data_IF_350616478118
#
_entry.id   IF_350616478118
#
_cell.length_a   1.000
_cell.length_b   1.000
_cell.length_c   1.000
_cell.angle_alpha   90.00
_cell.angle_beta   90.00
_cell.angle_gamma   90.00
#
_symmetry.space_group_name_H-M   'P 1'
#
loop_
_entity.id
_entity.type
_entity.pdbx_description
1 polymer ?
#
# COMPACT_ATOMS: atom_id res chain seq x y z
N UNK A 1 8.00 -5.55 -72.62
CA UNK A 1 8.99 -5.43 -72.01
C UNK A 1 8.54 -5.51 -70.52
N UNK A 2 8.18 -7.04 -69.79
CA UNK A 2 7.24 -7.34 -68.78
C UNK A 2 8.67 -7.52 -67.61
N UNK A 3 8.49 -6.44 -66.70
CA UNK A 3 9.20 -6.84 -65.64
C UNK A 3 8.70 -7.57 -64.84
N UNK A 4 9.56 -8.67 -64.80
CA UNK A 4 8.97 -9.77 -63.58
C UNK A 4 9.59 -9.30 -62.21
N UNK A 5 8.33 -9.08 -61.53
CA UNK A 5 8.38 -8.59 -60.06
C UNK A 5 9.19 -10.10 -59.10
N UNK A 6 10.18 -9.88 -58.59
CA UNK A 6 11.14 -11.23 -58.18
C UNK A 6 10.26 -11.17 -56.90
N UNK A 7 9.34 -12.59 -56.55
CA UNK A 7 8.32 -13.08 -55.39
C UNK A 7 9.00 -12.98 -54.42
N UNK A 8 10.29 -13.57 -54.50
CA UNK A 8 11.46 -13.64 -52.66
C UNK A 8 11.18 -11.61 -52.61
N UNK A 9 11.51 -10.81 -52.93
CA UNK A 9 11.52 -9.37 -52.48
C UNK A 9 9.99 -9.23 -52.29
N UNK A 10 9.32 -9.29 -52.79
CA UNK A 10 7.62 -8.95 -52.52
C UNK A 10 7.28 -9.83 -50.84
N UNK A 11 7.61 -11.15 -50.98
CA UNK A 11 7.16 -11.34 -49.63
C UNK A 11 8.11 -11.22 -48.53
N UNK A 12 9.14 -10.60 -48.75
CA UNK A 12 10.40 -10.24 -47.65
C UNK A 12 9.57 -9.05 -47.06
N UNK A 13 8.82 -7.95 -47.62
CA UNK A 13 8.33 -6.69 -47.37
C UNK A 13 7.28 -6.70 -46.71
N UNK A 14 6.25 -7.96 -47.06
CA UNK A 14 5.14 -7.94 -46.45
C UNK A 14 5.00 -8.80 -45.01
N UNK A 15 5.93 -9.74 -45.12
CA UNK A 15 6.44 -10.15 -43.70
C UNK A 15 7.22 -9.34 -42.56
N UNK A 16 7.81 -8.33 -43.34
CA UNK A 16 8.60 -7.42 -42.52
C UNK A 16 7.61 -6.40 -41.90
N UNK A 17 6.87 -5.75 -42.31
CA UNK A 17 5.52 -4.46 -42.09
C UNK A 17 4.44 -5.16 -41.43
N UNK A 18 4.41 -6.84 -41.34
CA UNK A 18 3.44 -7.65 -40.35
C UNK A 18 3.99 -8.01 -39.40
N UNK A 19 5.17 -7.69 -39.28
CA UNK A 19 5.97 -8.38 -37.97
C UNK A 19 6.29 -7.30 -37.42
N UNK A 20 6.55 -6.00 -37.84
CA UNK A 20 6.19 -4.52 -37.31
C UNK A 20 5.18 -4.34 -36.73
N UNK A 21 4.11 -4.68 -37.56
CA UNK A 21 2.76 -4.34 -36.81
C UNK A 21 2.27 -5.30 -35.63
N UNK A 22 3.20 -6.85 -35.53
CA UNK A 22 2.95 -7.63 -34.35
C UNK A 22 3.39 -7.09 -33.49
N UNK A 23 5.07 -6.79 -33.57
CA UNK A 23 5.64 -6.19 -32.78
C UNK A 23 5.01 -4.67 -31.62
N UNK A 24 4.59 -3.38 -32.60
CA UNK A 24 4.24 -2.82 -31.97
C UNK A 24 2.83 -3.05 -30.77
N UNK A 25 2.05 -3.65 -31.69
CA UNK A 25 0.52 -4.39 -31.01
C UNK A 25 1.32 -5.21 -29.50
N UNK A 26 2.28 -5.99 -29.33
CA UNK A 26 2.64 -6.93 -28.52
C UNK A 26 3.13 -5.85 -27.16
N UNK A 27 3.95 -4.61 -27.76
CA UNK A 27 4.13 -4.10 -26.93
C UNK A 27 3.74 -2.97 -25.77
N UNK A 28 2.48 -2.46 -26.69
CA UNK A 28 1.62 -1.76 -26.10
C UNK A 28 0.61 -2.49 -24.88
N UNK A 29 0.58 -3.46 -25.50
CA UNK A 29 -0.79 -5.33 -24.25
C UNK A 29 0.20 -5.49 -23.16
N UNK A 30 1.86 -5.19 -23.13
CA UNK A 30 2.64 -5.95 -22.36
C UNK A 30 3.09 -4.42 -21.30
N UNK A 31 2.88 -3.03 -21.79
CA UNK A 31 3.05 -2.14 -21.03
C UNK A 31 1.45 -1.72 -20.57
N UNK A 32 0.76 -2.27 -20.93
CA UNK A 32 -0.76 -1.94 -20.52
C UNK A 32 -0.95 -3.38 -19.22
N UNK A 33 -0.39 -4.30 -19.34
CA UNK A 33 -0.51 -5.39 -18.61
C UNK A 33 0.29 -5.18 -16.89
N UNK A 34 1.19 -4.35 -17.81
CA UNK A 34 2.39 -4.08 -16.44
C UNK A 34 2.18 -3.13 -15.56
N UNK A 35 1.29 -1.80 -16.51
CA UNK A 35 1.02 -0.86 -15.44
C UNK A 35 -0.54 -0.80 -14.96
N UNK A 36 -1.57 -1.36 -15.29
CA UNK A 36 -3.03 -1.32 -15.23
C UNK A 36 -3.16 -1.18 -13.77
N UNK A 37 -2.37 -1.70 -13.05
CA UNK A 37 -2.68 -1.94 -11.28
C UNK A 37 -1.86 -0.66 -10.88
N UNK A 38 -1.20 0.02 -11.18
CA UNK A 38 -0.51 1.15 -10.68
C UNK A 38 -1.64 2.61 -11.06
N UNK A 39 -2.14 2.67 -11.97
CA UNK A 39 -3.18 3.46 -12.74
C UNK A 39 -4.60 3.14 -11.47
N UNK A 40 -4.76 2.06 -11.54
CA UNK A 40 -5.71 1.36 -10.51
C UNK A 40 -5.84 2.15 -9.48
N UNK A 41 -4.48 2.27 -8.66
CA UNK A 41 -3.76 2.06 -6.97
C UNK A 41 -3.96 3.93 -7.17
N UNK A 42 -3.89 4.98 -8.03
CA UNK A 42 -3.99 6.18 -7.80
C UNK A 42 -5.14 6.55 -7.16
N UNK A 43 -6.11 6.62 -7.38
CA UNK A 43 -7.36 7.21 -6.97
C UNK A 43 -7.69 6.96 -5.19
N UNK A 44 -7.04 5.55 -5.27
CA UNK A 44 -7.21 5.19 -3.41
C UNK A 44 -6.22 5.38 -3.02
N UNK A 45 -5.04 5.79 -3.34
CA UNK A 45 -3.81 6.86 -2.85
C UNK A 45 -3.99 7.82 -2.60
N UNK A 46 -4.63 8.42 -3.17
CA UNK A 46 -4.25 10.47 -3.56
C UNK A 46 -6.09 10.15 -1.96
N UNK A 47 -6.52 9.48 -2.63
CA UNK A 47 -8.28 9.42 -1.23
C UNK A 47 -7.57 9.79 0.15
N UNK A 48 -6.72 8.63 0.31
CA UNK A 48 -6.16 8.32 1.99
C UNK A 48 -4.88 9.36 1.98
N UNK A 49 -4.29 9.69 1.11
CA UNK A 49 -3.46 11.23 1.34
C UNK A 49 -4.15 12.15 1.53
N UNK A 50 -5.68 12.50 1.11
CA UNK A 50 -6.49 13.50 1.44
C UNK A 50 -6.91 13.79 2.42
N UNK A 51 -7.10 12.35 3.04
CA UNK A 51 -7.72 12.22 4.27
C UNK A 51 -6.45 12.52 5.32
N UNK A 52 -5.21 11.86 4.89
CA UNK A 52 -4.38 12.04 5.58
C UNK A 52 -3.92 13.72 6.14
N UNK A 53 -3.74 14.34 5.16
CA UNK A 53 -3.54 15.84 4.91
C UNK A 53 -4.22 16.84 5.77
N UNK A 54 -5.68 15.95 5.73
CA UNK A 54 -6.87 16.81 6.14
C UNK A 54 -6.88 16.57 7.93
N UNK A 55 -6.62 15.58 8.17
CA UNK A 55 -6.76 14.87 9.34
C UNK A 55 -5.43 15.31 10.34
N UNK A 56 -4.49 15.20 9.67
CA UNK A 56 -3.29 15.54 10.98
C UNK A 56 -2.82 17.13 10.89
N UNK A 57 -3.55 17.93 9.48
CA UNK A 57 -3.17 19.27 9.71
C UNK A 57 -4.39 20.41 10.21
N UNK A 58 -5.62 19.54 10.31
CA UNK A 58 -6.66 20.06 11.32
C UNK A 58 -6.58 19.63 12.37
N UNK A 59 -6.34 18.48 12.78
CA UNK A 59 -6.43 17.54 14.07
C UNK A 59 -7.79 17.33 13.90
N UNK A 60 -8.75 16.99 13.02
CA UNK A 60 -10.23 16.62 12.66
C UNK A 60 -9.89 15.33 12.09
N UNK A 61 -10.05 14.28 13.37
CA UNK A 61 -9.91 12.45 13.48
C UNK A 61 -11.69 12.74 13.27
N UNK A 62 -11.71 12.39 11.82
CA UNK A 62 -12.71 12.09 10.79
C UNK A 62 -13.37 10.40 11.80
N UNK A 63 -14.46 10.40 12.65
CA UNK A 63 -14.98 9.37 12.74
C UNK A 63 -15.12 8.07 11.75
N UNK A 64 -15.85 7.24 12.06
CA UNK A 64 -16.09 6.08 10.83
C UNK A 64 -16.56 6.60 9.32
N UNK A 65 -17.64 8.03 9.49
CA UNK A 65 -18.06 8.23 8.42
C UNK A 65 -17.67 9.58 7.28
N UNK A 66 -16.43 9.44 7.34
CA UNK A 66 -15.58 10.01 6.07
C UNK A 66 -16.27 8.78 4.86
N UNK A 67 -16.63 9.98 3.84
CA UNK A 67 -17.53 9.33 2.91
C UNK A 67 -16.70 9.44 1.49
N UNK A 68 -15.59 8.57 1.82
CA UNK A 68 -15.15 7.97 0.46
C UNK A 68 -15.95 7.88 -0.92
N UNK A 69 -15.69 8.53 -1.67
CA UNK A 69 -16.34 8.32 -3.02
C UNK A 69 -16.24 6.35 -3.42
N UNK A 70 -17.09 5.94 -3.98
CA UNK A 70 -16.99 4.70 -4.42
C UNK A 70 -16.22 4.47 -5.94
N UNK A 71 -15.35 3.49 -5.83
CA UNK A 71 -14.79 2.22 -5.02
C UNK A 71 -14.60 2.40 -3.54
N UNK A 72 -13.66 3.60 -3.85
CA UNK A 72 -12.51 3.81 -2.37
C UNK A 72 -13.26 3.48 -0.60
N UNK A 73 -14.34 3.86 -0.28
CA UNK A 73 -15.16 3.46 0.51
C UNK A 73 -15.27 1.81 0.87
N UNK A 74 -15.46 1.32 -0.64
CA UNK A 74 -15.55 -0.30 0.16
C UNK A 74 -14.21 -0.73 0.63
N UNK A 75 -13.27 -0.47 -0.43
CA UNK A 75 -11.85 -0.80 -0.14
C UNK A 75 -11.41 -0.55 1.44
N UNK A 76 -11.53 0.35 1.56
CA UNK A 76 -11.68 1.78 3.05
C UNK A 76 -11.91 0.20 4.08
N UNK A 77 -13.44 0.15 3.96
CA UNK A 77 -14.37 -0.29 4.67
C UNK A 77 -13.03 -2.33 4.93
N UNK A 78 -12.57 -2.80 3.50
CA UNK A 78 -12.04 -3.74 3.61
C UNK A 78 -10.66 -4.17 4.38
N UNK A 79 -9.92 -2.90 4.35
CA UNK A 79 -8.60 -3.26 4.19
C UNK A 79 -8.13 -2.28 5.84
N UNK A 80 -9.52 -1.57 6.54
CA UNK A 80 -9.26 -1.11 7.59
C UNK A 80 -9.75 -1.82 8.47
N UNK A 81 -11.15 -3.11 8.05
CA UNK A 81 -11.25 -4.15 9.53
C UNK A 81 -10.44 -4.97 9.24
N UNK A 82 -9.78 -5.44 8.17
CA UNK A 82 -8.34 -6.35 8.30
C UNK A 82 -7.25 -5.95 9.38
N UNK A 83 -6.96 -4.87 9.32
CA UNK A 83 -5.36 -4.01 10.10
C UNK A 83 -6.43 -3.95 11.48
N UNK A 84 -7.73 -4.10 11.44
CA UNK A 84 -8.24 -3.81 13.18
C UNK A 84 -8.00 -4.74 13.88
N UNK A 85 -8.39 -6.44 12.66
CA UNK A 85 -8.66 -7.67 13.28
C UNK A 85 -6.85 -7.75 13.90
N UNK A 86 -5.97 -7.47 13.01
CA UNK A 86 -4.61 -7.68 12.67
C UNK A 86 -4.13 -6.91 14.48
N UNK A 87 -4.56 -6.14 14.20
CA UNK A 87 -4.24 -5.04 15.65
C UNK A 87 -4.73 -5.72 16.95
N UNK A 88 -5.90 -6.00 17.51
CA UNK A 88 -6.99 -6.62 17.72
C UNK A 88 -6.01 -8.20 18.44
N UNK A 89 -5.70 -8.71 17.09
CA UNK A 89 -4.45 -10.19 17.48
C UNK A 89 -3.38 -9.64 18.10
N UNK A 90 -3.05 -8.69 18.08
CA UNK A 90 -1.40 -8.30 18.40
C UNK A 90 -1.56 -8.06 19.90
N UNK A 91 -2.82 -7.14 20.07
CA UNK A 91 -2.81 -7.52 21.96
C UNK A 91 -2.72 -9.14 22.37
N UNK A 92 -3.32 -10.05 22.07
CA UNK A 92 -3.60 -11.01 22.42
C UNK A 92 -2.38 -11.48 22.95
N UNK A 93 -1.53 -12.08 21.72
CA UNK A 93 -0.46 -12.73 21.58
C UNK A 93 0.55 -12.10 22.47
N UNK A 94 0.53 -10.51 22.30
CA UNK A 94 1.86 -9.92 23.19
C UNK A 94 1.71 -9.74 24.87
N UNK A 95 0.14 -10.52 25.23
CA UNK A 95 -0.16 -10.29 26.71
C UNK A 95 0.22 -11.19 27.49
N UNK A 96 1.07 -12.22 26.62
CA UNK A 96 1.14 -13.74 26.67
C UNK A 96 2.21 -13.44 27.80
N UNK A 97 3.32 -12.25 27.43
CA UNK A 97 3.99 -11.75 27.90
C UNK A 97 4.26 -11.08 29.42
N UNK A 98 3.05 -10.66 29.64
CA UNK A 98 2.43 -10.50 31.16
C UNK A 98 3.63 -8.99 31.87
N UNK A 99 3.63 -8.09 30.36
CA UNK A 99 4.30 -6.64 29.89
C UNK A 99 2.77 -5.80 29.19
N UNK A 100 2.29 -4.56 30.52
CA UNK A 100 1.27 -3.95 29.92
C UNK A 100 1.59 -3.65 28.81
N UNK A 101 3.28 -2.52 28.67
CA UNK A 101 3.41 -1.25 27.54
C UNK A 101 3.59 -2.89 26.60
N UNK A 102 4.49 -3.78 26.56
CA UNK A 102 4.23 -4.55 25.37
C UNK A 102 3.11 -4.92 24.52
N UNK A 103 1.97 -5.34 25.52
CA UNK A 103 0.78 -5.24 25.39
C UNK A 103 0.02 -4.41 24.30
N UNK A 104 0.14 -3.55 24.84
CA UNK A 104 -0.46 -2.22 24.28
C UNK A 104 0.47 -1.81 22.72
N UNK A 105 1.67 -2.09 22.66
CA UNK A 105 2.30 -1.45 21.73
C UNK A 105 2.04 -2.85 20.59
N UNK A 106 1.40 -3.79 21.18
CA UNK A 106 1.27 -5.26 20.20
C UNK A 106 0.69 -5.32 19.60
N UNK A 107 -0.60 -4.17 19.44
CA UNK A 107 -1.39 -4.21 18.40
C UNK A 107 -0.91 -3.39 17.13
N UNK A 108 -0.03 -1.81 17.75
CA UNK A 108 0.11 -1.47 16.00
C UNK A 108 1.33 -1.96 15.74
N UNK A 109 1.86 -2.69 16.37
CA UNK A 109 3.31 -3.57 15.83
C UNK A 109 2.86 -4.97 14.86
N UNK A 110 2.22 -5.62 14.91
CA UNK A 110 1.32 -6.77 14.48
C UNK A 110 0.91 -6.11 13.43
N UNK A 111 -0.12 -5.28 13.34
CA UNK A 111 -1.03 -4.30 12.21
C UNK A 111 0.63 -3.79 11.18
N UNK A 112 1.76 -3.31 11.56
CA UNK A 112 2.75 -2.80 10.59
C UNK A 112 3.26 -4.27 10.25
N UNK A 113 3.53 -5.69 10.94
CA UNK A 113 4.51 -6.83 10.65
C UNK A 113 3.76 -7.50 9.79
N UNK A 114 2.46 -7.78 10.07
CA UNK A 114 1.53 -8.76 8.97
C UNK A 114 1.44 -8.43 7.62
N UNK A 115 1.58 -7.11 7.22
CA UNK A 115 1.65 -6.22 5.61
C UNK A 115 2.98 -6.58 4.91
N UNK A 116 4.12 -6.36 6.52
CA UNK A 116 5.59 -6.25 6.30
C UNK A 116 6.04 -8.18 5.55
N UNK A 117 5.57 -8.58 6.42
CA UNK A 117 5.71 -10.00 6.04
C UNK A 117 4.92 -10.34 4.33
N UNK A 118 3.69 -10.19 4.74
CA UNK A 118 3.42 -10.33 3.09
C UNK A 118 4.02 -9.69 2.14
N UNK A 119 4.67 -8.62 1.96
CA UNK A 119 5.45 -7.72 1.48
C UNK A 119 6.82 -8.63 0.77
N UNK A 120 7.42 -8.67 2.16
CA UNK A 120 8.56 -9.38 1.93
C UNK A 120 8.85 -10.52 1.07
N UNK A 121 7.57 -11.72 1.68
CA UNK A 121 7.29 -12.82 0.50
C UNK A 121 7.05 -12.75 -0.72
N UNK A 122 6.37 -11.60 -1.64
CA UNK A 122 5.93 -11.03 -2.72
C UNK A 122 6.94 -10.35 -3.31
N UNK A 123 8.11 -9.88 -2.85
CA UNK A 123 8.66 -9.10 -3.12
C UNK A 123 9.90 -10.23 -3.16
N UNK A 124 10.43 -11.36 -2.72
CA UNK A 124 11.01 -12.79 -3.24
C UNK A 124 10.74 -13.26 -3.62
N UNK A 125 9.24 -13.48 -4.35
CA UNK A 125 8.66 -14.09 -5.12
C UNK A 125 8.86 -13.34 -6.30
N UNK A 126 9.20 -12.64 -6.60
CA UNK A 126 9.26 -11.38 -7.94
C UNK A 126 7.94 -11.09 -8.48
N UNK A 127 6.69 -11.20 -7.42
CA UNK A 127 5.64 -11.17 -8.23
C UNK A 127 4.88 -9.62 -7.93
N UNK A 128 5.04 -8.65 -9.27
CA UNK A 128 5.37 -7.16 -9.40
C UNK A 128 3.94 -6.43 -8.80
N UNK A 129 2.79 -7.59 -9.18
CA UNK A 129 1.44 -6.94 -8.89
C UNK A 129 0.84 -7.04 -7.48
N UNK A 130 1.49 -8.62 -6.74
CA UNK A 130 1.21 -8.65 -5.56
C UNK A 130 2.52 -7.42 -4.49
N UNK A 131 3.69 -7.59 -5.17
CA UNK A 131 4.30 -6.29 -4.07
C UNK A 131 3.63 -5.22 -4.12
N UNK A 132 3.42 -4.91 -5.54
CA UNK A 132 2.38 -3.74 -5.21
C UNK A 132 0.93 -3.43 -4.42
N UNK A 133 0.68 -4.32 -4.52
CA UNK A 133 -0.48 -4.47 -3.23
C UNK A 133 -0.01 -4.71 -1.54
N UNK A 134 1.16 -5.45 -1.96
CA UNK A 134 1.85 -5.15 -0.44
C UNK A 134 2.15 -3.99 0.15
N UNK A 135 3.30 -3.43 -0.72
CA UNK A 135 3.72 -1.78 0.01
C UNK A 135 2.23 -1.02 0.05
N UNK A 136 1.12 -1.33 -1.04
CA UNK A 136 -0.31 -0.48 -0.65
C UNK A 136 -0.52 -0.65 0.59
N UNK A 137 -0.83 -2.05 1.24
CA UNK A 137 -1.25 -2.18 2.41
C UNK A 137 -0.59 -1.87 3.35
N UNK A 138 1.13 -2.10 3.52
CA UNK A 138 1.99 -1.28 3.95
C UNK A 138 2.07 0.15 4.21
N UNK A 139 1.46 0.49 3.27
CA UNK A 139 1.42 2.20 3.61
C UNK A 139 -0.13 2.42 4.53
N UNK A 140 -0.53 1.53 4.42
CA UNK A 140 -2.56 1.81 4.98
C UNK A 140 -2.32 1.60 6.37
N UNK A 141 -1.57 0.41 6.45
CA UNK A 141 -0.75 0.37 8.21
C UNK A 141 -0.46 1.46 8.77
N UNK A 142 0.49 2.20 7.84
CA UNK A 142 1.34 2.90 8.44
C UNK A 142 0.32 4.53 8.71
N UNK A 143 -0.41 4.60 7.79
CA UNK A 143 -1.65 5.41 7.98
C UNK A 143 -2.89 5.21 8.99
N UNK A 144 -2.93 4.12 9.08
CA UNK A 144 -3.42 3.71 10.19
C UNK A 144 -3.07 4.47 11.76
N UNK A 145 -2.16 3.80 12.07
CA UNK A 145 -1.36 4.04 13.05
C UNK A 145 -1.18 5.77 13.56
N UNK A 146 -1.11 5.96 12.01
CA UNK A 146 -0.41 7.91 12.31
C UNK A 146 -1.69 8.42 12.95
N UNK A 147 -3.04 8.16 12.48
CA UNK A 147 -3.97 8.78 12.77
C UNK A 147 -4.10 8.41 14.36
N UNK A 148 -4.53 7.03 14.93
CA UNK A 148 -4.55 6.24 15.81
C UNK A 148 -2.93 7.36 16.91
N UNK A 149 -1.92 7.36 17.03
CA UNK A 149 -0.82 8.37 17.48
C UNK A 149 -1.46 9.51 17.37
N UNK A 150 -1.82 10.39 16.36
CA UNK A 150 -1.74 11.35 16.50
C UNK A 150 -3.57 12.18 17.47
N UNK A 151 -4.06 11.41 17.34
CA UNK A 151 -5.70 11.15 18.35
C UNK A 151 -5.77 11.06 19.71
N UNK A 152 -3.93 10.68 20.31
CA UNK A 152 -3.68 10.17 21.86
C UNK A 152 -4.20 11.06 22.79
N UNK A 153 -3.80 12.38 22.37
CA UNK A 153 -4.25 13.80 23.18
C UNK A 153 -6.12 14.31 22.77
N UNK A 154 -6.09 14.02 21.70
CA UNK A 154 -7.40 14.46 21.05
C UNK A 154 -8.67 13.43 21.57
N UNK A 155 -8.35 12.29 21.56
CA UNK A 155 -9.29 10.84 21.90
C UNK A 155 -10.52 10.82 21.57
N UNK A 156 -10.73 11.21 19.91
CA UNK A 156 -12.01 11.54 18.74
C UNK A 156 -12.49 10.37 18.41
N UNK A 157 -11.23 9.60 17.88
CA UNK A 157 -11.23 8.09 17.22
C UNK A 157 -12.52 7.17 18.43
N UNK A 158 -13.56 6.49 17.37
CA UNK A 158 -14.50 5.65 18.05
C UNK A 158 -13.25 4.42 18.51
N UNK A 159 -13.43 3.89 20.21
CA UNK A 159 -12.90 2.42 20.25
C UNK A 159 -13.33 1.32 20.20
N UNK A 160 -13.52 0.39 19.98
CA UNK A 160 -13.84 -1.23 19.68
C UNK A 160 -14.79 -0.92 20.61
N UNK A 161 -15.76 -1.95 20.90
CA UNK A 161 -17.14 -2.18 22.27
C UNK A 161 -17.13 -0.56 23.24
N UNK A 162 -17.16 0.44 22.38
CA UNK A 162 -17.40 1.83 23.07
C UNK A 162 -16.09 1.94 24.40
N UNK A 163 -15.39 1.26 24.69
CA UNK A 163 -14.53 1.21 25.70
C UNK A 163 -14.14 2.64 25.76
N UNK A 164 -13.77 3.20 27.33
CA UNK A 164 -13.86 4.62 27.16
C UNK A 164 -12.39 4.96 27.04
N UNK A 165 -12.06 6.41 26.96
CA UNK A 165 -10.74 7.04 26.97
C UNK A 165 -9.94 6.39 27.31
N UNK A 166 -9.46 6.01 28.79
CA UNK A 166 -8.55 4.82 28.96
C UNK A 166 -8.07 3.46 28.50
N UNK A 167 -9.01 3.35 27.63
CA UNK A 167 -8.28 2.10 26.47
C UNK A 167 -7.79 2.78 25.56
N UNK A 168 -7.46 3.83 25.08
CA UNK A 168 -6.61 4.68 23.73
C UNK A 168 -5.12 3.97 24.16
N UNK A 169 -4.84 3.25 23.34
CA UNK A 169 -3.05 2.56 23.36
C UNK A 169 -2.36 3.46 23.28
N UNK A 170 -2.43 4.26 22.01
CA UNK A 170 -1.14 5.33 22.17
C UNK A 170 -1.30 6.60 23.17
N UNK A 171 -2.42 6.69 23.64
CA UNK A 171 -3.11 8.14 24.85
C UNK A 171 -2.09 7.52 25.94
N UNK A 172 -2.20 6.15 26.30
CA UNK A 172 -1.29 5.49 27.51
C UNK A 172 -0.09 5.13 26.95
N UNK A 173 0.97 5.15 26.18
CA UNK A 173 1.88 4.99 25.50
C UNK A 173 2.76 6.29 26.17
N UNK A 174 2.38 7.23 25.39
CA UNK A 174 2.11 8.70 25.13
C UNK A 174 2.36 9.28 26.49
N UNK A 175 1.52 9.21 27.58
CA UNK A 175 1.32 9.41 28.53
C UNK A 175 2.36 9.10 29.49
N UNK A 176 2.70 7.69 29.31
CA UNK A 176 3.58 6.56 30.20
C UNK A 176 5.02 7.36 29.86
N UNK A 177 5.27 7.56 28.63
CA UNK A 177 6.83 8.20 28.27
C UNK A 177 6.87 9.71 28.17
N UNK A 178 6.24 10.43 28.59
CA UNK A 178 5.75 12.55 28.53
C UNK A 178 6.33 12.64 27.61
N UNK A 179 5.71 11.68 26.04
CA UNK A 179 5.21 12.05 24.98
C UNK A 179 4.21 12.71 24.44
N UNK A 180 2.92 13.10 25.23
CA UNK A 180 1.72 12.96 24.60
C UNK A 180 1.95 14.16 23.56
N UNK A 181 2.35 15.27 23.98
CA UNK A 181 2.24 16.75 23.75
C UNK A 181 3.29 16.53 22.07
N UNK A 182 4.02 15.37 21.79
CA UNK A 182 4.29 15.10 20.40
C UNK A 182 3.20 14.74 19.54
N UNK A 183 2.44 13.71 20.02
CA UNK A 183 1.60 12.99 19.58
C UNK A 183 0.90 13.17 17.72
N UNK A 184 0.79 14.75 17.45
CA UNK A 184 0.56 14.95 16.16
C UNK A 184 1.91 14.73 15.20
N UNK A 185 3.33 14.92 16.23
CA UNK A 185 4.35 14.78 15.45
C UNK A 185 4.56 13.57 14.74
N UNK A 186 4.25 12.59 15.88
CA UNK A 186 4.68 10.98 16.15
C UNK A 186 4.15 10.70 15.06
N UNK A 187 2.64 10.98 14.88
CA UNK A 187 1.62 10.53 13.22
C UNK A 187 1.91 10.97 12.36
N UNK A 188 2.50 12.33 12.00
CA UNK A 188 3.42 13.08 10.66
C UNK A 188 4.01 12.19 10.54
N UNK A 189 5.30 11.41 11.29
CA UNK A 189 6.27 10.63 11.07
C UNK A 189 5.76 9.31 10.19
N UNK A 190 4.93 8.67 10.58
CA UNK A 190 3.96 7.40 10.41
C UNK A 190 3.56 7.88 9.26
N UNK A 191 2.73 9.13 9.27
CA UNK A 191 2.31 8.84 7.71
C UNK A 191 3.22 9.31 6.41
N UNK A 192 4.18 9.87 6.54
CA UNK A 192 5.10 10.10 5.72
C UNK A 192 5.70 8.60 5.21
N UNK A 193 5.85 7.60 6.53
CA UNK A 193 6.14 6.39 6.40
C UNK A 193 5.32 5.82 5.69
N UNK A 194 4.12 6.09 5.41
CA UNK A 194 2.92 5.19 4.54
C UNK A 194 2.85 6.04 3.36
N UNK A 195 3.12 7.16 3.21
CA UNK A 195 3.16 8.43 2.00
C UNK A 195 4.24 7.26 1.07
N UNK A 196 5.52 6.89 1.47
CA UNK A 196 6.97 6.36 0.71
C UNK A 196 6.63 5.15 0.84
N UNK A 197 5.65 4.10 1.68
CA UNK A 197 5.14 2.89 1.05
C UNK A 197 4.38 2.80 0.52
N UNK A 198 3.37 3.87 -0.29
CA UNK A 198 2.12 4.05 -1.69
C UNK A 198 3.29 4.94 -2.76
N UNK A 199 4.18 5.87 -2.60
CA UNK A 199 5.14 5.85 -3.63
C UNK A 199 6.04 4.44 -3.76
N UNK A 200 6.27 3.75 -3.52
CA UNK A 200 7.53 2.29 -3.88
C UNK A 200 5.94 1.67 -4.43
N UNK A 201 4.51 1.13 -3.84
CA UNK A 201 3.61 0.90 -4.68
C UNK A 201 3.35 0.72 -6.25
N UNK A 202 3.48 2.41 -6.41
CA UNK A 202 3.26 3.07 -7.76
C UNK A 202 5.00 3.07 -8.32
N UNK A 203 5.87 2.64 -8.19
CA UNK A 203 7.21 2.50 -8.61
C UNK A 203 7.58 0.93 -9.02
N UNK A 204 7.10 -0.04 -8.55
CA UNK A 204 7.01 -0.94 -8.57
C UNK A 204 8.13 -1.55 -9.70
N UNK A 205 6.67 -0.93 -10.73
CA UNK A 205 7.09 -2.17 -12.28
C UNK A 205 8.06 -1.13 -12.94
N UNK A 206 8.51 -0.07 -12.57
CA UNK A 206 9.80 0.49 -12.88
C UNK A 206 11.05 -0.63 -12.33
N UNK A 207 11.37 -0.99 -11.61
CA UNK A 207 12.85 -1.19 -11.07
C UNK A 207 12.54 -2.95 -10.57
N UNK A 208 10.99 -3.37 -10.68
CA UNK A 208 10.99 -4.89 -10.54
C UNK A 208 10.55 -5.86 -11.96
N UNK A 209 11.49 -6.72 -12.00
CA UNK A 209 11.56 -7.85 -13.37
C UNK A 209 11.14 -9.08 -13.01
N UNK A 210 10.42 -9.81 -13.79
CA UNK A 210 10.14 -11.12 -13.63
C UNK A 210 11.28 -12.12 -13.47
N UNK A 211 10.94 -13.07 -13.54
CA UNK A 211 12.05 -14.47 -13.55
C UNK A 211 12.59 -14.42 -15.39
N UNK A 212 11.36 -14.60 -15.74
CA UNK A 212 11.25 -14.47 -17.50
C UNK A 212 12.03 -13.83 -18.04
N UNK A 213 11.76 -12.43 -17.60
CA UNK A 213 12.84 -11.21 -18.13
C UNK A 213 13.94 -11.49 -17.60
N UNK A 214 14.54 -12.13 -16.14
CA UNK A 214 15.65 -11.67 -16.14
C UNK A 214 16.64 -12.85 -16.35
N UNK A 215 16.12 -14.37 -16.88
CA UNK A 215 16.66 -15.25 -17.71
C UNK A 215 16.61 -14.54 -19.12
N UNK A 216 16.17 -14.13 -20.12
CA UNK A 216 16.90 -13.43 -21.03
C UNK A 216 17.37 -12.48 -21.29
N UNK A 217 17.96 -11.83 -20.05
CA UNK A 217 19.16 -10.80 -20.00
C UNK A 217 20.33 -11.91 -20.03
N UNK A 218 20.03 -12.87 -19.41
CA UNK A 218 21.23 -13.89 -19.23
C UNK A 218 21.99 -14.45 -20.03
N UNK A 219 21.51 -14.93 -20.92
CA UNK A 219 21.40 -15.67 -22.41
C UNK A 219 21.93 -14.42 -23.35
N UNK A 220 21.91 -13.34 -23.31
CA UNK A 220 22.42 -12.02 -23.92
C UNK A 220 23.93 -11.73 -23.88
#
# INVERSE_FOLDING_TARGET
>A
MHLACNPVICCRHITFAAMIHRLNNIHYLDVAKRWWLTVALIPFIASHLHQAYWTLRYNIFFSYNYDFPFPVNIENIIVRNFLLIVHEAGHTFTAILGNRTITILGGSFYEILLPLIILAYLLFNKFIKGSQLGFYLAGSAWLSIAFYAADASARQLPLIGNLGDSAHDWGNLLTGWGLLQYDTTIGVVFALTGTACYAAALSVPFWMKTYEEADIELDL
#
